data_IF_503098759679
#
_entry.id   IF_503098759679
#
_cell.length_a   1.000
_cell.length_b   1.000
_cell.length_c   1.000
_cell.angle_alpha   90.00
_cell.angle_beta   90.00
_cell.angle_gamma   90.00
#
_symmetry.space_group_name_H-M   'P 1'
#
loop_
_entity.id
_entity.type
_entity.pdbx_description
1 polymer ?
#
# COMPACT_ATOMS: atom_id res chain seq x y z
N UNK A 1 -1.42 -5.65 19.99
CA UNK A 1 -3.07 -6.35 20.34
C UNK A 1 -3.21 -5.97 21.35
N UNK A 2 -3.06 -7.34 22.47
CA UNK A 2 -3.45 -7.33 24.32
C UNK A 2 -3.68 -6.20 24.46
N UNK A 3 -2.78 -4.87 24.86
CA UNK A 3 -3.57 -3.86 25.62
C UNK A 3 -4.28 -3.06 25.02
N UNK A 4 -4.94 -2.94 23.73
CA UNK A 4 -5.79 -2.58 22.81
C UNK A 4 -7.09 -3.26 23.39
N UNK A 5 -7.01 -4.44 22.97
CA UNK A 5 -8.62 -5.60 23.26
C UNK A 5 -8.92 -5.45 24.83
N UNK A 6 -7.92 -4.80 25.70
CA UNK A 6 -8.15 -5.28 27.46
C UNK A 6 -9.35 -5.04 27.63
N UNK A 7 -10.57 -3.63 26.94
CA UNK A 7 -11.67 -3.56 27.54
C UNK A 7 -12.54 -3.74 26.08
N UNK A 8 -12.30 -5.09 25.44
CA UNK A 8 -13.35 -5.87 23.93
C UNK A 8 -13.34 -5.04 22.96
N UNK A 9 -12.52 -3.72 22.91
CA UNK A 9 -12.02 -3.29 21.89
C UNK A 9 -11.26 -4.19 20.49
N UNK A 10 -11.91 -4.13 19.07
CA UNK A 10 -10.80 -4.64 18.32
C UNK A 10 -9.98 -3.92 17.97
N UNK A 11 -9.15 -4.23 17.99
CA UNK A 11 -7.20 -4.07 17.43
C UNK A 11 -6.99 -4.34 15.80
N UNK A 12 -7.04 -3.60 14.96
CA UNK A 12 -6.10 -3.88 13.81
C UNK A 12 -5.37 -2.70 13.65
N UNK A 13 -4.19 -3.16 12.91
CA UNK A 13 -2.76 -2.61 12.52
C UNK A 13 -2.98 -2.31 10.87
N UNK A 14 -2.77 -1.06 10.76
CA UNK A 14 -2.19 -0.32 9.09
C UNK A 14 -0.89 -1.37 8.59
N UNK A 15 -0.90 -1.96 7.34
CA UNK A 15 0.07 -2.22 6.98
C UNK A 15 0.68 -1.09 5.85
N UNK A 16 1.76 -0.80 5.71
CA UNK A 16 2.55 0.63 4.76
C UNK A 16 3.54 0.37 3.99
N UNK A 17 3.63 0.48 2.82
CA UNK A 17 4.66 0.92 2.43
C UNK A 17 5.23 2.39 1.67
N UNK A 18 6.20 3.06 2.29
CA UNK A 18 6.42 4.43 1.63
C UNK A 18 6.49 4.78 0.38
N UNK A 19 6.54 3.75 -0.34
CA UNK A 19 7.19 4.26 -1.90
C UNK A 19 7.83 5.47 -2.13
N UNK A 20 7.76 6.14 -3.21
CA UNK A 20 7.90 7.69 -2.88
C UNK A 20 8.34 8.70 -1.97
N UNK A 21 7.42 8.28 -1.24
CA UNK A 21 7.15 9.09 0.06
C UNK A 21 8.14 8.95 1.77
N UNK A 22 8.88 7.64 1.29
CA UNK A 22 9.85 6.98 1.80
C UNK A 22 10.93 8.17 2.66
N UNK A 23 11.43 7.71 3.30
CA UNK A 23 12.12 8.77 3.79
C UNK A 23 14.01 8.54 3.41
N UNK A 24 14.59 8.89 2.89
CA UNK A 24 15.95 8.17 2.19
C UNK A 24 17.05 8.01 3.75
N UNK A 25 16.94 9.12 4.75
CA UNK A 25 17.61 8.24 5.60
C UNK A 25 17.31 7.20 6.44
N UNK A 26 16.06 6.52 6.59
CA UNK A 26 15.47 5.78 6.75
C UNK A 26 15.54 4.47 6.53
N UNK A 27 15.96 4.19 4.79
CA UNK A 27 16.35 3.49 3.84
C UNK A 27 17.85 2.87 3.89
N UNK A 28 17.96 1.46 3.61
CA UNK A 28 19.33 1.31 3.24
C UNK A 28 19.64 1.53 2.22
N UNK A 29 20.84 2.49 2.38
CA UNK A 29 21.78 2.91 0.86
C UNK A 29 20.89 3.87 0.48
N UNK A 30 19.67 4.50 1.45
CA UNK A 30 18.84 5.73 0.74
C UNK A 30 18.08 4.95 -0.70
N UNK A 31 17.64 3.91 -0.98
CA UNK A 31 17.21 3.17 -2.28
C UNK A 31 15.47 3.37 -2.15
N UNK A 32 15.00 4.68 -2.47
CA UNK A 32 13.93 4.86 -2.19
C UNK A 32 13.22 4.22 -3.57
N UNK A 33 11.81 3.83 -3.75
CA UNK A 33 11.52 3.18 -5.11
C UNK A 33 9.73 3.72 -5.17
N UNK A 34 9.49 3.80 -6.84
CA UNK A 34 8.17 4.18 -6.52
C UNK A 34 7.64 3.06 -8.10
N UNK A 35 6.42 3.43 -8.38
CA UNK A 35 5.86 2.95 -9.56
C UNK A 35 6.60 3.28 -10.95
N UNK A 36 7.14 4.44 -11.23
CA UNK A 36 8.07 5.19 -11.87
C UNK A 36 9.02 5.63 -11.12
N UNK A 37 9.97 6.70 -11.98
CA UNK A 37 11.55 7.36 -11.52
C UNK A 37 10.53 9.02 -11.17
N UNK A 38 10.39 9.55 -9.82
CA UNK A 38 10.14 10.80 -9.35
C UNK A 38 10.96 11.78 -8.44
N UNK A 39 10.97 12.94 -8.68
CA UNK A 39 12.34 13.73 -7.03
C UNK A 39 10.58 14.56 -6.85
N UNK A 40 10.78 14.49 -5.73
CA UNK A 40 9.33 14.91 -5.02
C UNK A 40 10.29 14.89 -3.55
N UNK A 41 9.67 16.67 -2.44
CA UNK A 41 9.78 16.16 -0.91
C UNK A 41 8.68 15.79 -0.05
N UNK A 42 9.24 14.56 0.56
CA UNK A 42 8.49 14.03 1.19
C UNK A 42 7.83 15.14 2.62
N UNK A 43 6.96 14.44 2.70
CA UNK A 43 6.17 14.91 4.33
C UNK A 43 7.06 15.68 5.32
N UNK A 44 6.69 16.48 5.70
CA UNK A 44 7.69 17.62 6.91
C UNK A 44 9.01 17.78 6.09
N UNK A 45 9.69 17.22 5.50
CA UNK A 45 10.89 17.27 4.58
C UNK A 45 11.46 18.74 3.99
N UNK A 46 12.27 19.26 4.57
CA UNK A 46 13.04 20.09 3.73
C UNK A 46 13.71 20.34 2.14
N UNK A 47 14.20 18.98 2.17
CA UNK A 47 15.05 18.66 0.55
C UNK A 47 14.28 17.55 -0.06
N UNK A 48 14.36 18.06 -1.23
CA UNK A 48 13.77 16.96 -2.01
C UNK A 48 14.95 15.84 -2.30
N UNK A 49 14.46 14.31 -2.80
CA UNK A 49 15.05 13.56 -3.34
C UNK A 49 14.50 13.14 -4.33
N UNK A 50 15.44 11.94 -4.82
CA UNK A 50 14.56 10.81 -5.82
C UNK A 50 14.03 9.53 -5.64
N UNK A 51 12.86 8.99 -6.08
CA UNK A 51 12.63 7.68 -6.06
C UNK A 51 13.13 6.96 -7.44
N UNK A 52 13.54 5.86 -7.30
CA UNK A 52 13.71 4.99 -8.88
C UNK A 52 12.25 4.09 -8.92
N UNK A 53 12.18 3.94 -10.35
CA UNK A 53 11.62 3.34 -10.57
C UNK A 53 11.62 1.53 -10.19
N UNK A 54 10.96 0.78 -9.18
CA UNK A 54 10.32 -0.37 -8.98
C UNK A 54 11.01 -1.72 -10.13
N UNK A 55 11.55 -2.61 -10.09
CA UNK A 55 11.39 -3.89 -11.04
C UNK A 55 10.67 -4.72 -11.05
N UNK A 56 10.05 -5.45 -11.69
CA UNK A 56 9.38 -6.69 -11.69
C UNK A 56 9.45 -7.53 -10.15
N UNK A 57 10.18 -7.73 -10.18
CA UNK A 57 10.65 -8.25 -9.05
C UNK A 57 10.33 -7.78 -7.47
N UNK A 58 10.59 -6.17 -7.26
CA UNK A 58 10.36 -5.53 -6.09
C UNK A 58 8.73 -5.52 -6.02
N UNK A 59 8.10 -5.54 -7.13
CA UNK A 59 6.42 -5.38 -6.93
C UNK A 59 5.98 -6.50 -6.85
N UNK A 60 6.51 -7.65 -7.00
CA UNK A 60 6.12 -9.42 -6.43
C UNK A 60 6.74 -9.18 -5.13
N UNK A 61 7.54 -8.51 -4.80
CA UNK A 61 8.20 -8.87 -3.56
C UNK A 61 7.35 -8.22 -2.55
N UNK A 62 7.08 -6.50 -2.68
CA UNK A 62 5.69 -6.15 -1.83
C UNK A 62 4.86 -6.49 -1.93
N UNK A 63 4.26 -7.29 -2.94
CA UNK A 63 2.79 -7.61 -2.98
C UNK A 63 2.67 -9.19 -1.75
N UNK A 64 3.75 -10.18 -1.50
CA UNK A 64 4.13 -11.28 -0.70
C UNK A 64 4.39 -10.13 0.61
N UNK A 65 5.39 -9.14 0.59
CA UNK A 65 6.07 -8.65 2.26
C UNK A 65 4.21 -7.95 2.51
N UNK A 66 3.23 -7.89 2.09
CA UNK A 66 1.86 -7.49 2.65
C UNK A 66 1.07 -8.72 3.23
N UNK A 67 1.18 -9.94 2.26
CA UNK A 67 0.87 -11.21 2.99
C UNK A 67 1.63 -11.77 4.05
N UNK A 68 2.52 -11.41 4.11
CA UNK A 68 3.75 -11.82 5.40
C UNK A 68 3.82 -10.90 6.71
N UNK A 69 3.22 -9.66 6.48
CA UNK A 69 2.66 -8.75 7.73
C UNK A 69 1.49 -9.08 7.97
N UNK A 70 0.64 -9.57 6.86
CA UNK A 70 -1.03 -10.08 7.65
C UNK A 70 -0.42 -11.14 8.14
N UNK A 71 0.24 -12.20 8.06
CA UNK A 71 0.31 -13.32 8.19
C UNK A 71 0.82 -13.13 9.64
N UNK A 72 1.48 -12.16 9.75
CA UNK A 72 2.68 -11.69 11.76
C UNK A 72 1.85 -10.68 12.42
N UNK A 73 0.24 -10.16 11.55
CA UNK A 73 -0.38 -9.82 12.25
C UNK A 73 -1.71 -10.34 13.38
N UNK A 74 -1.57 -11.55 12.29
CA UNK A 74 -2.57 -12.14 12.96
C UNK A 74 -1.66 -13.24 14.38
N UNK A 75 -0.67 -13.43 14.40
CA UNK A 75 0.31 -14.33 15.07
C UNK A 75 0.48 -13.55 16.24
N UNK A 76 0.35 -11.72 16.46
CA UNK A 76 0.73 -11.13 16.87
C UNK A 76 -1.31 -10.89 17.69
N UNK A 77 -2.27 -11.08 17.47
CA UNK A 77 -3.38 -11.14 17.90
C UNK A 77 -3.98 -10.07 17.56
N UNK A 78 -3.78 -9.50 16.32
CA UNK A 78 -4.61 -7.88 15.54
C UNK A 78 -5.87 -9.12 15.48
N UNK A 79 -7.30 -8.32 15.93
CA UNK A 79 -8.38 -8.65 14.86
C UNK A 79 -8.51 -8.25 13.39
N UNK A 80 -7.58 -7.29 13.09
CA UNK A 80 -7.33 -7.68 11.49
C UNK A 80 -6.33 -6.90 11.38
N UNK A 81 -6.45 -6.33 9.76
CA UNK A 81 -5.35 -5.35 9.46
C UNK A 81 -5.68 -4.28 8.54
N UNK A 82 -5.93 -2.92 7.91
CA UNK A 82 -5.83 -2.48 6.97
C UNK A 82 -5.05 -2.17 6.28
N UNK A 83 -5.01 -2.00 4.80
CA UNK A 83 -4.30 -1.81 3.42
C UNK A 83 -4.23 -0.49 3.52
N UNK A 84 -3.40 0.23 3.53
CA UNK A 84 -2.93 1.59 3.52
C UNK A 84 -2.60 1.87 1.62
N UNK A 85 -3.77 2.46 1.34
CA UNK A 85 -4.35 3.10 -0.54
C UNK A 85 -4.11 4.19 -0.50
N UNK A 86 -3.39 4.65 0.35
CA UNK A 86 -4.24 6.65 0.54
C UNK A 86 -2.70 7.19 0.40
N UNK A 87 -3.04 8.58 0.83
CA UNK A 87 -2.00 9.65 1.35
C UNK A 87 -0.65 9.50 -0.03
N UNK A 88 -1.01 9.36 -1.25
CA UNK A 88 0.31 9.53 -2.08
C UNK A 88 1.53 8.48 -1.44
N UNK A 89 1.19 7.51 -1.08
CA UNK A 89 2.00 6.25 -0.45
C UNK A 89 1.95 5.21 -1.79
N UNK A 90 2.67 3.95 -1.48
CA UNK A 90 3.24 3.09 -2.69
C UNK A 90 1.66 2.71 -3.31
N UNK A 91 0.81 1.81 -2.33
CA UNK A 91 -0.72 1.68 -3.23
C UNK A 91 -1.19 2.71 -3.97
N UNK A 92 -1.06 3.82 -3.39
CA UNK A 92 -1.92 5.24 -4.05
C UNK A 92 -1.01 5.40 -5.77
N UNK A 93 0.48 5.55 -5.03
CA UNK A 93 1.14 5.79 -6.41
C UNK A 93 1.17 4.85 -7.39
N UNK A 94 0.65 3.44 -7.76
CA UNK A 94 0.16 3.04 -8.32
C UNK A 94 -0.72 3.01 -8.77
N UNK A 95 -1.94 3.53 -7.96
CA UNK A 95 -3.32 3.55 -8.81
C UNK A 95 -3.08 4.82 -9.50
N UNK A 96 -2.75 6.00 -8.90
CA UNK A 96 -2.43 7.15 -9.22
C UNK A 96 -1.56 7.50 -11.12
N UNK A 97 -2.23 7.98 -12.40
CA UNK A 97 -1.65 8.29 -13.19
C UNK A 97 -0.20 9.39 -13.46
N UNK A 98 -0.37 10.48 -12.12
CA UNK A 98 0.28 10.95 -11.94
C UNK A 98 1.69 10.19 -11.40
N UNK A 99 1.42 9.29 -10.70
CA UNK A 99 2.87 8.29 -9.85
C UNK A 99 3.17 7.57 -11.07
N UNK A 100 2.37 6.74 -11.77
CA UNK A 100 2.59 5.67 -12.22
C UNK A 100 2.59 6.14 -13.69
N UNK A 101 3.67 6.06 -14.32
CA UNK A 101 3.58 6.19 -15.99
C UNK A 101 4.22 5.06 -16.77
N UNK A 102 4.21 3.79 -16.03
CA UNK A 102 4.80 2.71 -16.69
C UNK A 102 4.38 2.25 -17.88
N UNK A 103 4.50 1.36 -18.43
CA UNK A 103 4.22 1.42 -20.30
C UNK A 103 4.54 -0.46 -19.62
N UNK A 104 4.61 -1.31 -18.97
CA UNK A 104 4.86 -2.76 -18.74
C UNK A 104 3.01 -3.14 -18.00
N UNK A 105 3.46 -4.33 -17.55
CA UNK A 105 1.72 -5.02 -17.09
C UNK A 105 1.78 -4.04 -16.12
N UNK A 106 2.37 -3.48 -15.29
CA UNK A 106 1.87 -2.70 -14.35
C UNK A 106 1.60 -1.18 -14.30
N UNK A 107 1.57 -0.82 -15.63
CA UNK A 107 1.04 0.58 -16.59
C UNK A 107 -0.53 0.43 -16.05
N UNK A 108 -1.23 -0.98 -15.82
CA UNK A 108 -2.53 -0.95 -15.62
C UNK A 108 -2.79 -0.64 -13.97
N UNK A 109 -3.34 0.55 -13.72
CA UNK A 109 -3.36 1.24 -12.06
C UNK A 109 -4.16 0.32 -10.94
N UNK A 110 -4.77 -1.03 -11.64
CA UNK A 110 -6.05 -1.64 -10.68
C UNK A 110 -5.23 -3.03 -10.14
N UNK A 111 -3.93 -3.08 -11.23
CA UNK A 111 -3.19 -4.41 -11.28
C UNK A 111 -2.45 -4.83 -9.72
N UNK A 112 -1.93 -3.68 -9.52
CA UNK A 112 -1.22 -3.94 -7.87
C UNK A 112 -1.68 -3.94 -6.73
N UNK A 113 -2.62 -3.03 -6.89
CA UNK A 113 -3.75 -2.82 -5.20
C UNK A 113 -4.51 -4.13 -5.07
N UNK A 114 -5.38 -4.87 -6.06
CA UNK A 114 -6.09 -6.24 -6.50
C UNK A 114 -4.77 -7.39 -5.67
N UNK A 115 -3.57 -7.15 -6.54
CA UNK A 115 -2.52 -8.44 -6.52
C UNK A 115 -2.37 -8.09 -4.17
N UNK A 116 -1.93 -7.23 -4.23
CA UNK A 116 -2.17 -7.34 -2.59
C UNK A 116 -3.27 -7.41 -1.84
N UNK A 117 -4.47 -7.42 -2.05
CA UNK A 117 -5.54 -7.83 -1.79
C UNK A 117 -5.82 -8.70 -1.35
N UNK A 118 -5.49 -9.79 -3.05
CA UNK A 118 -5.62 -10.93 -3.21
C UNK A 118 -4.34 -11.92 -2.27
N UNK A 119 -3.61 -11.46 -2.22
CA UNK A 119 -2.22 -12.07 -1.41
C UNK A 119 -2.80 -11.60 0.60
N UNK A 120 -2.77 -10.27 0.57
CA UNK A 120 -3.35 -9.85 2.18
C UNK A 120 -4.57 -11.15 2.28
N UNK A 121 -5.90 -11.55 1.76
CA UNK A 121 -6.50 -12.47 2.09
C UNK A 121 -6.28 -13.87 1.97
N UNK A 122 -5.11 -14.32 1.35
CA UNK A 122 -4.43 -15.34 0.74
C UNK A 122 -3.82 -15.96 2.34
N UNK A 123 -3.63 -14.98 3.44
CA UNK A 123 -2.82 -15.04 4.46
C UNK A 123 -3.77 -15.13 5.66
N UNK A 124 -5.03 -13.92 5.22
CA UNK A 124 -6.04 -14.85 6.34
C UNK A 124 -6.82 -16.16 5.79
N UNK A 125 -6.85 -16.60 4.77
CA UNK A 125 -7.50 -17.88 4.72
C UNK A 125 -6.40 -19.09 5.46
N UNK A 126 -5.11 -18.79 4.83
CA UNK A 126 -4.55 -19.85 5.89
C UNK A 126 -4.07 -19.62 7.04
N UNK A 127 -3.79 -18.52 7.63
CA UNK A 127 -3.56 -18.32 9.27
C UNK A 127 -4.53 -17.32 10.28
N UNK A 128 -5.53 -16.85 9.59
CA UNK A 128 -6.72 -16.18 10.19
C UNK A 128 -8.23 -17.09 10.77
N UNK A 129 -8.59 -16.41 11.32
CA UNK A 129 -10.24 -16.65 11.62
C UNK A 129 -11.09 -16.28 11.17
N UNK A 130 -12.26 -16.98 11.17
CA UNK A 130 -13.69 -16.24 10.11
C UNK A 130 -13.38 -14.87 10.30
N UNK A 131 -13.59 -14.64 11.84
CA UNK A 131 -13.88 -12.92 12.18
C UNK A 131 -12.80 -11.87 12.06
N UNK A 132 -11.63 -12.52 11.22
CA UNK A 132 -10.74 -11.83 10.73
C UNK A 132 -10.69 -10.76 9.95
N UNK A 133 -10.40 -9.36 10.14
CA UNK A 133 -10.59 -8.26 9.28
C UNK A 133 -9.84 -7.72 8.24
N UNK A 134 -10.62 -7.27 7.27
CA UNK A 134 -9.56 -7.11 6.36
C UNK A 134 -10.11 -5.31 5.65
N UNK A 135 -9.98 -3.88 6.57
CA UNK A 135 -9.89 -2.82 5.75
C UNK A 135 -9.19 -2.61 4.24
N UNK A 136 -9.56 -1.87 3.81
CA UNK A 136 -8.62 -0.85 2.78
C UNK A 136 -8.88 0.25 2.82
N UNK A 137 -7.68 1.71 2.96
CA UNK A 137 -8.10 2.87 3.29
C UNK A 137 -7.32 3.37 1.83
N UNK A 138 -8.61 4.10 0.90
CA UNK A 138 -7.86 5.00 0.01
C UNK A 138 -7.99 6.40 0.15
N UNK A 139 -7.34 7.60 -1.42
CA UNK A 139 -7.25 8.83 -1.08
C UNK A 139 -8.55 8.82 -2.57
N UNK A 140 -9.70 9.31 -2.67
CA UNK A 140 -11.06 9.37 -3.57
C UNK A 140 -10.38 10.12 -4.78
N UNK A 141 -9.71 11.43 -4.39
CA UNK A 141 -9.01 12.28 -5.06
C UNK A 141 -7.90 12.79 -5.11
N UNK A 142 -7.33 13.04 -6.04
CA UNK A 142 -5.92 13.77 -6.09
C UNK A 142 -5.97 14.95 -6.48
N UNK A 143 -5.02 15.75 -6.22
CA UNK A 143 -4.58 17.15 -6.71
C UNK A 143 -3.92 17.23 -7.60
N UNK A 144 -2.84 16.40 -7.88
CA UNK A 144 -1.90 15.96 -9.01
C UNK A 144 -2.94 16.12 -10.38
N UNK A 145 -1.98 16.52 -11.08
CA UNK A 145 -2.66 16.59 -12.66
C UNK A 145 -1.93 15.83 -14.13
N UNK A 146 -1.95 14.47 -14.64
CA UNK A 146 -2.87 13.72 -14.43
C UNK A 146 -2.90 13.58 -12.79
N UNK A 147 -3.88 13.12 -12.52
CA UNK A 147 -3.88 12.28 -10.66
C UNK A 147 -5.46 11.58 -10.37
N UNK A 148 -5.96 11.18 -9.44
CA UNK A 148 -6.74 9.93 -9.06
C UNK A 148 -7.99 10.78 -9.39
N UNK A 149 -8.67 10.60 -10.06
CA UNK A 149 -10.63 10.81 -10.11
C UNK A 149 -11.32 10.25 -9.52
N UNK A 150 -12.63 10.73 -9.11
CA UNK A 150 -13.76 9.58 -8.32
C UNK A 150 -14.15 8.48 -9.27
N UNK A 151 -14.24 8.41 -10.84
CA UNK A 151 -14.25 7.38 -11.93
C UNK A 151 -13.09 5.94 -11.56
N UNK A 152 -11.95 7.10 -11.43
CA UNK A 152 -11.01 6.01 -11.26
C UNK A 152 -11.04 5.14 -9.90
N UNK A 153 -11.27 5.67 -8.70
CA UNK A 153 -11.90 5.54 -7.37
C UNK A 153 -13.26 4.54 -7.13
N UNK A 154 -14.01 4.68 -8.52
CA UNK A 154 -15.11 3.87 -7.94
C UNK A 154 -14.97 3.20 -8.66
N UNK A 155 -14.02 2.41 -9.68
CA UNK A 155 -13.34 1.45 -10.70
C UNK A 155 -12.90 0.53 -9.46
N UNK A 156 -11.78 1.26 -8.87
CA UNK A 156 -10.96 0.49 -7.77
C UNK A 156 -12.03 -0.36 -6.66
N UNK A 157 -12.81 0.68 -6.71
CA UNK A 157 -14.06 -0.45 -5.17
C UNK A 157 -14.59 -1.27 -5.99
N UNK A 158 -15.19 -1.17 -7.00
CA UNK A 158 -15.68 -2.65 -7.77
C UNK A 158 -14.60 -3.73 -8.12
N UNK A 159 -13.53 -3.01 -7.98
CA UNK A 159 -12.58 -4.21 -8.38
C UNK A 159 -12.13 -5.15 -7.03
N UNK A 160 -11.80 -4.39 -5.80
CA UNK A 160 -11.83 -4.67 -4.75
C UNK A 160 -12.31 -5.29 -3.70
N UNK A 161 -13.62 -4.68 -3.70
CA UNK A 161 -15.17 -5.66 -3.25
C UNK A 161 -15.51 -6.45 -3.55
#
# INVERSE_FOLDING_TARGET
>A
ATAMKKNGAKALVQIHHGGAQALPELIPDGDVVAPSPISLKSFGQKQEHSAREMTNEEIEQAIKDFGEATRRAIEAGFDGVEIHGANHYLIHQFVSPYYNRRNDVWANQYKFPVAVIEEVLKAKEAYGNKDFIVGYRLSPEEAESPGITMEITEELVNKIS
#
